data_IF_250037422198
#
_entry.id   IF_250037422198
#
_cell.length_a   1.000
_cell.length_b   1.000
_cell.length_c   1.000
_cell.angle_alpha   90.00
_cell.angle_beta   90.00
_cell.angle_gamma   90.00
#
_symmetry.space_group_name_H-M   'P 1'
#
loop_
_entity.id
_entity.type
_entity.pdbx_description
1 polymer ?
#
# COMPACT_ATOMS: atom_id res chain seq x y z
N UNK A 1 15.22 9.38 6.26
CA UNK A 1 16.24 9.43 5.45
C UNK A 1 16.56 10.87 5.22
N UNK A 2 17.89 11.63 4.47
CA UNK A 2 17.70 13.16 4.06
C UNK A 2 16.84 13.33 2.99
N UNK A 3 16.08 14.49 2.65
CA UNK A 3 15.34 14.95 1.53
C UNK A 3 16.83 14.81 0.24
N UNK A 4 15.89 13.84 -1.04
CA UNK A 4 16.37 13.35 -2.10
C UNK A 4 14.99 13.41 -3.52
N UNK A 5 15.19 13.14 -4.50
CA UNK A 5 14.39 12.99 -5.79
C UNK A 5 14.88 11.58 -6.61
N UNK A 6 14.45 11.15 -7.35
CA UNK A 6 14.49 10.26 -8.19
C UNK A 6 13.50 9.63 -9.09
N UNK A 7 13.61 9.16 -10.12
CA UNK A 7 12.73 8.62 -11.36
C UNK A 7 11.39 7.68 -11.07
N UNK A 8 11.97 6.83 -9.70
CA UNK A 8 10.94 5.85 -9.02
C UNK A 8 9.94 6.94 -8.58
N UNK A 9 9.17 6.25 -8.46
CA UNK A 9 8.09 6.55 -7.11
C UNK A 9 7.62 5.52 -6.15
N UNK A 10 7.14 5.91 -4.96
CA UNK A 10 7.38 5.94 -3.58
C UNK A 10 6.28 5.88 -3.23
N UNK A 11 5.33 4.63 -2.47
CA UNK A 11 4.19 4.68 -1.32
C UNK A 11 4.96 4.09 -0.19
N UNK A 12 4.08 4.77 0.74
CA UNK A 12 4.34 4.04 2.40
C UNK A 12 3.03 3.84 3.23
N UNK A 13 3.53 2.93 4.06
CA UNK A 13 2.22 2.80 5.30
C UNK A 13 2.70 3.07 6.68
N UNK A 14 2.62 3.75 7.64
CA UNK A 14 3.12 4.18 8.48
C UNK A 14 2.83 2.85 9.23
N UNK A 15 3.61 1.76 9.87
CA UNK A 15 3.77 0.87 10.70
C UNK A 15 4.17 1.05 12.18
N UNK A 16 4.90 2.26 13.03
CA UNK A 16 4.89 2.67 13.90
C UNK A 16 4.85 4.36 13.64
N UNK A 17 4.77 5.17 14.31
CA UNK A 17 4.99 6.74 14.07
C UNK A 17 4.50 7.30 15.41
N UNK A 18 4.68 8.61 15.70
CA UNK A 18 5.00 9.98 14.74
C UNK A 18 5.59 9.52 13.65
N UNK A 19 5.39 10.62 12.59
CA UNK A 19 6.78 10.42 11.52
C UNK A 19 6.37 11.79 11.11
N UNK A 20 7.54 12.73 10.45
CA UNK A 20 7.43 13.69 9.73
C UNK A 20 7.43 13.31 8.43
N UNK A 21 6.63 13.40 7.14
CA UNK A 21 6.83 13.17 5.89
C UNK A 21 6.90 14.90 5.53
N UNK A 22 7.93 15.26 4.45
CA UNK A 22 7.84 16.41 3.80
C UNK A 22 8.19 15.67 1.91
N UNK A 23 7.40 16.39 1.07
CA UNK A 23 7.20 16.29 -0.58
C UNK A 23 7.02 17.83 -0.73
N UNK A 24 8.20 18.13 -1.97
CA UNK A 24 8.18 19.27 -2.33
C UNK A 24 7.43 20.45 -1.61
N UNK A 25 8.67 20.30 -0.04
CA UNK A 25 9.05 21.32 1.20
C UNK A 25 8.24 21.72 1.79
N UNK A 26 6.92 20.89 1.88
CA UNK A 26 6.13 20.92 2.47
C UNK A 26 5.77 19.49 3.26
N UNK A 27 5.28 19.95 4.93
CA UNK A 27 5.57 18.92 5.82
C UNK A 27 3.83 18.71 6.31
N UNK A 28 3.89 17.30 6.59
CA UNK A 28 3.03 16.85 7.41
C UNK A 28 3.04 15.82 8.33
N UNK A 29 2.64 15.84 9.91
CA UNK A 29 2.86 15.30 10.79
C UNK A 29 1.99 13.15 10.56
N UNK A 30 2.40 12.38 10.26
CA UNK A 30 1.52 11.01 9.75
C UNK A 30 1.39 10.28 11.25
N UNK A 31 0.48 9.34 11.56
CA UNK A 31 0.48 8.79 12.91
C UNK A 31 0.66 7.24 12.40
N UNK A 32 0.57 6.35 13.09
CA UNK A 32 0.51 4.94 13.13
C UNK A 32 -0.74 4.85 12.12
N UNK A 33 -0.96 3.92 11.34
CA UNK A 33 -2.03 3.92 9.82
C UNK A 33 -2.12 4.44 8.94
N UNK A 34 -1.53 5.48 8.70
CA UNK A 34 -1.58 6.52 7.81
C UNK A 34 -1.04 6.39 7.01
N UNK A 35 -1.45 6.68 5.24
CA UNK A 35 -0.59 5.89 3.55
C UNK A 35 0.00 7.39 3.45
N UNK A 36 1.13 7.34 2.48
CA UNK A 36 1.41 8.48 1.77
C UNK A 36 2.39 7.44 0.47
N UNK A 37 2.52 9.06 -0.80
CA UNK A 37 2.57 8.76 -1.78
C UNK A 37 3.56 9.44 -1.95
N UNK A 38 4.21 9.53 -2.63
CA UNK A 38 5.70 10.06 -3.02
C UNK A 38 5.70 9.86 -5.04
N UNK A 39 5.66 11.03 -5.47
CA UNK A 39 5.56 11.32 -6.89
C UNK A 39 6.78 10.92 -7.60
N UNK A 40 6.78 9.97 -8.97
CA UNK A 40 8.13 10.69 -9.40
C UNK A 40 8.57 11.89 -9.74
N UNK A 41 10.30 11.72 -9.26
CA UNK A 41 10.87 13.34 -9.42
C UNK A 41 9.97 14.13 -7.86
N UNK A 42 9.48 13.88 -7.08
CA UNK A 42 9.45 15.07 -6.09
C UNK A 42 10.12 14.89 -5.33
N UNK A 43 10.81 16.07 -4.20
CA UNK A 43 11.72 16.10 -3.20
C UNK A 43 11.06 15.34 -2.34
N UNK A 44 11.60 14.43 -1.73
CA UNK A 44 11.05 13.88 -0.62
C UNK A 44 11.93 13.31 0.69
N UNK A 45 11.13 13.36 1.86
CA UNK A 45 11.53 12.47 3.13
C UNK A 45 10.83 11.99 4.00
N UNK A 46 11.49 11.20 4.77
CA UNK A 46 10.52 10.81 6.65
C UNK A 46 11.47 11.27 7.51
N UNK A 47 11.29 11.33 8.80
CA UNK A 47 12.17 12.32 9.78
C UNK A 47 11.15 11.13 11.03
N UNK A 48 11.95 10.89 11.69
CA UNK A 48 11.12 10.57 13.22
C UNK A 48 10.22 12.20 13.92
N UNK A 49 9.19 12.47 14.25
CA UNK A 49 9.16 13.51 14.99
C UNK A 49 9.01 13.10 16.64
N UNK A 50 9.99 12.48 17.12
CA UNK A 50 10.50 12.48 18.28
C UNK A 50 12.08 11.51 18.32
N UNK A 51 12.21 10.51 19.49
CA UNK A 51 13.35 10.00 19.81
C UNK A 51 13.11 8.54 19.69
N UNK A 52 11.75 8.02 19.82
CA UNK A 52 10.93 6.42 19.48
C UNK A 52 11.55 6.12 18.01
N UNK A 53 11.46 4.96 18.00
CA UNK A 53 11.62 3.83 16.85
C UNK A 53 10.54 4.36 15.93
N UNK A 54 10.94 4.54 14.80
CA UNK A 54 9.68 4.48 13.78
C UNK A 54 9.73 3.19 13.00
N UNK A 55 8.78 3.09 12.19
CA UNK A 55 8.42 1.85 11.28
C UNK A 55 7.64 2.06 10.08
N UNK A 56 8.29 1.78 9.06
CA UNK A 56 7.18 1.71 7.65
C UNK A 56 7.27 0.94 7.00
N UNK A 57 6.50 0.37 6.06
CA UNK A 57 6.65 -0.44 4.97
C UNK A 57 6.42 0.72 3.47
N UNK A 58 7.45 0.37 2.55
CA UNK A 58 8.07 1.12 1.12
C UNK A 58 7.54 0.16 0.12
N UNK A 59 6.13 0.80 -0.44
CA UNK A 59 6.33 0.11 -1.89
C UNK A 59 6.95 1.12 -3.25
N UNK A 60 8.09 0.69 -3.74
CA UNK A 60 8.92 1.23 -4.75
C UNK A 60 8.69 1.04 -6.17
N UNK A 61 8.17 1.43 -6.84
CA UNK A 61 8.10 1.42 -8.25
C UNK A 61 9.24 1.80 -9.11
N UNK A 62 10.05 0.48 -9.23
CA UNK A 62 11.53 1.45 -10.19
C UNK A 62 11.13 1.12 -12.12
N UNK A 63 11.92 2.40 -12.43
CA UNK A 63 11.90 3.01 -13.47
C UNK A 63 13.20 1.94 -14.82
N UNK A 64 13.59 0.90 -14.00
CA UNK A 64 14.52 0.27 -14.52
C UNK A 64 15.25 0.72 -16.05
N UNK A 65 16.16 2.14 -15.21
CA UNK A 65 17.12 2.09 -16.10
C UNK A 65 16.47 3.76 -16.53
N UNK A 66 15.29 3.77 -17.22
CA UNK A 66 14.48 4.59 -17.57
C UNK A 66 14.45 5.95 -17.19
N UNK A 67 15.51 6.81 -17.94
CA UNK A 67 15.12 8.29 -16.75
C UNK A 67 13.69 8.98 -17.52
N UNK A 68 12.83 8.62 -16.84
CA UNK A 68 11.01 8.42 -17.25
C UNK A 68 10.80 8.17 -15.95
N UNK A 69 9.67 9.35 -15.42
CA UNK A 69 8.37 9.76 -14.48
C UNK A 69 7.31 8.65 -14.67
N UNK A 70 6.71 8.58 -14.06
CA UNK A 70 5.43 7.89 -14.17
C UNK A 70 4.54 9.58 -13.84
N UNK A 71 3.70 9.26 -15.00
CA UNK A 71 2.51 10.60 -15.00
C UNK A 71 1.87 10.63 -13.29
N UNK A 72 1.85 11.96 -13.57
CA UNK A 72 1.15 12.33 -12.08
C UNK A 72 -0.54 13.11 -12.78
N UNK A 73 -1.70 12.14 -12.00
CA UNK A 73 -2.78 12.87 -12.76
C UNK A 73 -3.57 14.30 -12.52
N UNK A 74 -2.30 15.17 -11.42
CA UNK A 74 -2.86 16.43 -11.21
C UNK A 74 -1.32 17.16 -11.78
N UNK A 75 -1.30 18.11 -12.03
CA UNK A 75 0.36 19.06 -12.42
C UNK A 75 -0.11 19.52 -11.21
N UNK A 76 -0.79 20.09 -10.58
CA UNK A 76 -0.61 21.39 -9.46
C UNK A 76 -1.28 20.27 -7.99
N UNK A 77 -0.26 19.42 -7.86
CA UNK A 77 -0.65 18.01 -6.61
C UNK A 77 -0.34 19.01 -5.22
N UNK A 78 -0.71 19.42 -4.34
CA UNK A 78 -0.61 18.93 -2.90
C UNK A 78 0.43 18.40 -2.23
N UNK A 79 1.11 18.02 -0.64
CA UNK A 79 1.34 17.30 -0.25
C UNK A 79 0.07 16.32 0.30
N UNK A 80 -0.79 17.56 0.39
CA UNK A 80 -2.52 16.57 0.81
C UNK A 80 -3.23 15.66 -0.19
N UNK A 81 -2.92 16.18 -1.87
CA UNK A 81 -3.48 14.74 -2.66
C UNK A 81 -2.68 13.89 -2.39
N UNK A 82 -1.61 13.68 -1.85
CA UNK A 82 -0.29 12.51 -1.54
C UNK A 82 -0.62 11.69 -0.66
N UNK A 83 -1.45 11.98 0.61
CA UNK A 83 -1.93 11.70 1.73
C UNK A 83 -3.12 11.36 1.77
N UNK A 84 -3.49 9.96 2.37
CA UNK A 84 -4.67 9.01 2.77
C UNK A 84 -4.61 8.80 4.06
N UNK A 85 -5.28 9.41 5.24
CA UNK A 85 -5.63 8.94 6.12
C UNK A 85 -6.37 8.08 6.52
N UNK A 86 -6.07 6.38 6.81
CA UNK A 86 -6.61 5.44 5.96
C UNK A 86 -7.71 5.19 8.05
N UNK A 87 -7.00 5.53 9.18
CA UNK A 87 -8.00 5.76 9.96
C UNK A 87 -9.37 6.43 10.31
N UNK A 88 -9.04 7.72 9.42
CA UNK A 88 -10.05 8.51 9.83
C UNK A 88 -11.44 7.65 8.20
N UNK A 89 -10.67 7.00 7.56
CA UNK A 89 -12.50 6.21 6.33
C UNK A 89 -13.30 5.42 7.07
N UNK A 90 -14.87 6.29 7.24
CA UNK A 90 -15.70 5.05 8.07
C UNK A 90 -15.59 4.06 7.51
N UNK A 91 -15.64 3.91 5.98
CA UNK A 91 -15.70 1.84 5.69
C UNK A 91 -14.28 1.62 6.50
N UNK A 92 -13.50 2.12 7.22
CA UNK A 92 -12.16 1.08 8.16
C UNK A 92 -12.46 1.05 9.25
N UNK A 93 -13.74 1.51 9.53
CA UNK A 93 -14.46 1.28 10.93
C UNK A 93 -15.61 0.52 11.18
N UNK A 94 -16.15 -0.19 9.95
CA UNK A 94 -17.18 -0.77 9.47
C UNK A 94 -16.65 -2.17 10.06
N UNK A 95 -17.03 -2.59 11.41
CA UNK A 95 -17.09 -4.36 11.94
C UNK A 95 -17.77 -4.94 11.01
N UNK A 96 -18.81 -5.18 9.62
CA UNK A 96 -19.03 -5.74 8.76
C UNK A 96 -18.51 -7.05 8.37
N UNK A 97 -18.27 -7.82 7.28
CA UNK A 97 -17.79 -8.73 7.02
C UNK A 97 -16.45 -8.43 6.50
N UNK A 98 -16.70 -7.78 5.36
CA UNK A 98 -15.54 -7.04 4.77
C UNK A 98 -15.20 -5.48 4.91
N UNK A 99 -14.14 -4.96 4.29
CA UNK A 99 -13.91 -3.21 3.63
C UNK A 99 -12.97 -3.40 3.16
N UNK A 100 -13.22 -2.63 1.96
CA UNK A 100 -12.15 -2.15 0.81
C UNK A 100 -11.67 -1.08 0.48
N UNK A 101 -10.63 -0.23 0.59
CA UNK A 101 -10.94 1.44 0.52
C UNK A 101 -9.40 1.04 -0.13
N UNK A 102 -9.43 2.60 -1.26
CA UNK A 102 -8.56 2.68 -2.16
C UNK A 102 -7.64 4.17 -1.61
N UNK A 103 -6.77 3.66 -0.83
CA UNK A 103 -5.58 4.98 -0.63
C UNK A 103 -4.73 5.25 -1.39
N UNK A 104 -4.84 4.92 -2.60
CA UNK A 104 -3.54 5.47 -4.41
C UNK A 104 -4.72 4.76 -5.43
N UNK A 105 -5.23 6.24 -6.25
CA UNK A 105 -5.52 5.53 -7.47
C UNK A 105 -4.63 5.65 -8.32
N UNK A 106 -5.10 5.03 -9.14
CA UNK A 106 -4.46 4.49 -10.32
C UNK A 106 -4.02 5.93 -11.33
N UNK A 107 -4.95 6.39 -11.68
CA UNK A 107 -4.90 7.85 -12.35
C UNK A 107 -4.03 8.88 -11.87
N UNK A 108 -4.27 9.17 -10.56
CA UNK A 108 -3.32 9.85 -9.48
C UNK A 108 -1.89 9.30 -9.79
N UNK A 109 -1.35 8.22 -9.81
CA UNK A 109 -0.10 7.51 -9.40
C UNK A 109 0.35 7.28 -11.18
N UNK A 110 -0.23 6.96 -12.17
CA UNK A 110 0.43 7.04 -13.33
C UNK A 110 0.09 5.19 -13.16
N UNK A 111 -0.90 4.20 -12.98
CA UNK A 111 -0.30 2.96 -13.17
C UNK A 111 -0.22 2.31 -11.72
N UNK A 112 -0.54 3.33 -10.98
CA UNK A 112 0.15 1.92 -9.36
C UNK A 112 -0.89 2.41 -8.43
N UNK A 113 -1.94 1.37 -8.36
CA UNK A 113 -3.52 1.30 -7.43
C UNK A 113 -2.76 0.78 -5.72
N UNK A 114 -3.19 0.69 -4.63
CA UNK A 114 -2.83 0.62 -3.67
C UNK A 114 -4.30 0.28 -2.98
N UNK A 115 -5.00 -0.92 -2.66
CA UNK A 115 -5.95 -0.93 -1.57
C UNK A 115 -5.57 -1.53 -0.72
N UNK A 116 -6.89 -1.35 0.37
CA UNK A 116 -6.14 -1.71 1.78
C UNK A 116 -7.32 -2.79 2.29
N UNK A 117 -7.54 -3.45 2.46
CA UNK A 117 -8.50 -4.65 2.79
C UNK A 117 -8.66 -4.87 4.12
N UNK A 118 -9.55 -5.22 4.76
CA UNK A 118 -10.06 -6.06 6.06
C UNK A 118 -10.87 -6.84 5.75
N UNK A 119 -10.86 -8.14 6.28
CA UNK A 119 -11.87 -8.98 6.34
C UNK A 119 -11.67 -9.56 7.80
N UNK A 120 -12.91 -9.69 8.23
CA UNK A 120 -13.52 -9.94 9.49
C UNK A 120 -13.81 -11.58 9.35
N UNK A 121 -13.86 -12.44 10.82
CA UNK A 121 -13.86 -13.72 11.09
C UNK A 121 -15.30 -13.97 10.28
N UNK A 122 -16.38 -12.94 10.06
CA UNK A 122 -17.26 -13.86 9.76
C UNK A 122 -17.51 -13.25 7.94
N UNK A 123 -16.63 -13.22 7.69
CA UNK A 123 -16.64 -13.14 6.33
C UNK A 123 -16.13 -14.52 5.93
N UNK A 124 -17.17 -15.45 5.45
CA UNK A 124 -17.02 -16.74 4.67
C UNK A 124 -16.30 -16.79 3.20
N UNK A 125 -16.69 -15.74 2.78
CA UNK A 125 -16.27 -15.46 1.61
C UNK A 125 -14.69 -15.28 0.81
N UNK A 126 -14.58 -16.52 -0.15
CA UNK A 126 -13.14 -16.46 -0.30
C UNK A 126 -12.48 -15.35 -1.57
N UNK A 127 -11.66 -14.18 -1.29
CA UNK A 127 -11.24 -13.57 -2.69
C UNK A 127 -10.36 -14.22 -3.55
N UNK A 128 -10.72 -15.11 -4.00
CA UNK A 128 -10.32 -16.04 -5.40
C UNK A 128 -10.29 -14.64 -7.03
N UNK A 129 -9.41 -14.73 -7.11
CA UNK A 129 -9.02 -13.80 -7.88
C UNK A 129 -8.05 -14.11 -8.92
N UNK A 130 -8.71 -13.73 -10.44
CA UNK A 130 -7.63 -13.95 -11.50
C UNK A 130 -6.86 -12.34 -11.93
N UNK A 131 -5.86 -12.18 -11.47
CA UNK A 131 -5.14 -10.57 -11.78
C UNK A 131 -5.19 -10.67 -13.61
N UNK A 132 -5.44 -8.93 -13.42
CA UNK A 132 -5.74 -9.05 -15.44
C UNK A 132 -4.11 -9.23 -15.73
N UNK A 133 -4.24 -9.40 -16.58
CA UNK A 133 -3.21 -10.37 -17.50
C UNK A 133 -2.31 -9.39 -17.55
N UNK A 134 -2.16 -8.02 -16.89
CA UNK A 134 -0.86 -6.97 -17.21
C UNK A 134 -0.71 -6.54 -16.35
N UNK A 135 -1.45 -6.89 -15.22
CA UNK A 135 -1.28 -6.57 -13.43
C UNK A 135 0.38 -7.71 -13.60
N UNK A 136 0.52 -6.89 -12.48
CA UNK A 136 1.54 -7.31 -11.36
C UNK A 136 0.82 -6.97 -9.53
N UNK A 137 1.11 -7.90 -9.13
CA UNK A 137 0.50 -7.45 -7.41
C UNK A 137 1.39 -7.92 -6.55
N UNK A 138 2.14 -7.32 -5.17
CA UNK A 138 2.15 -7.51 -4.23
C UNK A 138 1.36 -6.63 -2.93
N UNK A 139 1.50 -7.84 -2.06
CA UNK A 139 0.65 -7.92 -0.79
C UNK A 139 1.58 -7.67 0.53
N UNK A 140 1.01 -7.10 1.68
CA UNK A 140 1.72 -7.27 3.07
C UNK A 140 0.73 -7.22 3.83
N UNK A 141 0.75 -8.32 4.96
CA UNK A 141 -0.42 -8.67 5.87
C UNK A 141 0.27 -7.48 7.09
N UNK A 142 -0.68 -6.52 7.87
CA UNK A 142 -0.90 -6.16 8.70
C UNK A 142 -0.73 -6.40 9.70
N UNK A 143 -2.14 -7.21 9.91
CA UNK A 143 -2.61 -8.03 11.08
C UNK A 143 -3.54 -8.88 10.66
N UNK A 144 -3.46 -9.90 11.35
CA UNK A 144 -4.12 -11.30 11.22
C UNK A 144 -3.34 -12.14 10.81
N UNK A 145 -3.85 -12.93 9.82
CA UNK A 145 -3.26 -14.57 9.67
C UNK A 145 -4.27 -14.86 8.04
N UNK A 146 -3.22 -15.66 7.29
CA UNK A 146 -4.68 -15.85 6.17
C UNK A 146 -3.63 -17.26 5.33
N UNK A 147 -4.65 -18.13 4.75
CA UNK A 147 -3.94 -19.43 3.72
C UNK A 147 -4.07 -18.55 2.03
N UNK A 148 -2.75 -18.44 2.16
CA UNK A 148 -2.71 -17.54 0.51
C UNK A 148 -2.56 -18.59 -0.49
N UNK A 149 -3.25 -18.78 -1.21
CA UNK A 149 -3.32 -19.60 -2.46
C UNK A 149 -2.24 -19.32 -3.67
N UNK A 150 -1.51 -19.20 -4.28
CA UNK A 150 -0.82 -19.37 -5.66
C UNK A 150 -0.18 -20.70 -6.44
N UNK A 151 -0.91 -20.32 -7.42
CA UNK A 151 -0.97 -21.85 -8.93
C UNK A 151 -1.49 -22.61 -7.84
N UNK A 152 -2.48 -22.83 -7.12
CA UNK A 152 -2.79 -23.71 -6.07
C UNK A 152 -1.70 -24.88 -5.43
N UNK A 153 -0.56 -23.68 -4.71
CA UNK A 153 -0.04 -24.39 -3.73
C UNK A 153 -0.16 -23.17 -2.81
N UNK A 154 -0.42 -23.95 -1.16
CA UNK A 154 -0.72 -23.33 -0.43
C UNK A 154 0.18 -22.48 0.42
N UNK A 155 0.15 -21.78 1.19
CA UNK A 155 1.08 -21.18 2.35
C UNK A 155 0.27 -20.10 3.39
N UNK A 156 0.71 -20.58 4.92
CA UNK A 156 -0.05 -19.65 5.55
C UNK A 156 0.83 -18.57 6.45
N UNK A 157 0.34 -17.67 5.93
CA UNK A 157 1.15 -16.18 7.10
C UNK A 157 0.31 -15.92 7.17
N UNK A 158 1.05 -14.47 8.10
CA UNK A 158 0.84 -13.88 9.28
C UNK A 158 1.50 -12.30 9.26
N UNK A 159 0.89 -11.69 10.41
CA UNK A 159 1.44 -9.90 9.94
C UNK A 159 2.97 -9.85 9.86
N UNK A 160 3.46 -8.89 9.26
CA UNK A 160 4.28 -8.58 9.10
C UNK A 160 5.19 -9.55 8.12
N UNK A 161 4.18 -10.20 7.18
CA UNK A 161 4.39 -11.24 6.06
C UNK A 161 4.31 -10.38 4.42
N UNK A 162 4.93 -10.30 3.58
CA UNK A 162 4.42 -9.89 2.28
C UNK A 162 4.73 -11.36 1.28
N UNK A 163 3.86 -11.04 0.45
CA UNK A 163 4.12 -11.72 -0.73
C UNK A 163 3.57 -11.17 -2.71
N UNK A 164 4.37 -11.80 -3.13
CA UNK A 164 4.43 -11.59 -4.68
C UNK A 164 3.53 -12.23 -5.59
N UNK A 165 2.45 -11.62 -6.04
CA UNK A 165 1.62 -12.34 -6.89
C UNK A 165 2.56 -12.57 -8.44
N UNK A 166 3.30 -13.14 -9.09
CA UNK A 166 3.56 -13.03 -10.20
C UNK A 166 2.76 -12.62 -11.65
N UNK A 167 2.75 -12.18 -12.62
CA UNK A 167 1.88 -12.15 -13.83
C UNK A 167 0.87 -12.62 -14.32
N UNK A 168 0.02 -13.13 -14.27
CA UNK A 168 -0.44 -14.33 -14.87
C UNK A 168 -0.80 -15.28 -13.67
N UNK A 169 -0.61 -15.27 -12.35
CA UNK A 169 -0.51 -16.53 -11.45
C UNK A 169 -2.25 -16.21 -10.98
N UNK A 170 -2.93 -17.51 -10.41
CA UNK A 170 -4.07 -17.50 -10.02
C UNK A 170 -3.66 -17.57 -7.89
N UNK A 171 -4.38 -16.36 -7.72
CA UNK A 171 -4.39 -16.51 -6.45
C UNK A 171 -5.37 -16.21 -5.35
N UNK A 172 -5.51 -16.61 -4.31
CA UNK A 172 -6.57 -16.59 -3.63
C UNK A 172 -5.93 -15.71 -1.48
N UNK A 173 -6.56 -15.32 -1.07
CA UNK A 173 -6.18 -14.55 -0.08
C UNK A 173 -7.25 -14.85 0.96
N UNK A 174 -7.35 -15.76 1.89
CA UNK A 174 -8.38 -16.46 2.73
C UNK A 174 -8.03 -16.23 4.47
N UNK A 175 -8.80 -15.32 5.23
CA UNK A 175 -8.43 -14.81 6.78
C UNK A 175 -9.48 -16.74 7.38
N UNK A 176 -8.10 -16.86 7.77
CA UNK A 176 -7.78 -17.53 9.34
C UNK A 176 -7.86 -17.12 10.34
N UNK A 177 -8.37 -18.15 11.39
CA UNK A 177 -8.20 -17.42 12.53
C UNK A 177 -9.52 -16.54 13.53
N UNK A 178 -8.97 -16.19 14.74
CA UNK A 178 -10.19 -15.33 15.05
C UNK A 178 -9.86 -13.74 15.14
N UNK A 179 -9.30 -12.83 14.47
CA UNK A 179 -8.84 -11.39 14.37
C UNK A 179 -9.04 -11.74 12.91
N UNK A 180 -9.41 -10.08 12.99
CA UNK A 180 -9.19 -9.64 11.45
C UNK A 180 -8.10 -9.32 10.69
N UNK A 181 -8.41 -9.94 9.25
CA UNK A 181 -7.26 -10.01 8.73
C UNK A 181 -7.12 -8.40 7.81
N UNK A 182 -6.14 -7.79 8.32
CA UNK A 182 -5.65 -6.83 7.44
C UNK A 182 -4.71 -6.65 6.89
N UNK A 183 -4.95 -6.16 5.13
CA UNK A 183 -3.70 -6.23 4.15
C UNK A 183 -3.48 -5.01 3.05
N UNK A 184 -2.65 -4.57 2.93
CA UNK A 184 -2.16 -4.15 1.54
C UNK A 184 -2.22 -4.78 0.28
N UNK A 185 -2.99 -4.41 -0.83
CA UNK A 185 -2.86 -4.76 -1.77
C UNK A 185 -2.37 -3.41 -2.68
N UNK A 186 -1.22 -3.89 -3.55
CA UNK A 186 -0.14 -3.05 -4.44
C UNK A 186 -0.53 -3.75 -5.81
N UNK A 187 -1.20 -2.74 -6.84
CA UNK A 187 -1.25 -3.59 -8.10
C UNK A 187 -0.45 -2.16 -9.46
N UNK A 188 0.52 -2.66 -9.85
CA UNK A 188 0.70 -1.64 -10.90
C UNK A 188 0.42 -1.89 -12.54
N UNK A 189 0.08 -1.36 -13.21
CA UNK A 189 -0.26 -1.55 -14.42
C UNK A 189 1.02 -1.80 -15.01
N UNK A 190 1.30 -2.19 -15.93
CA UNK A 190 2.54 -2.59 -17.08
C UNK A 190 1.87 -1.65 -18.61
N UNK A 191 2.54 -1.02 -18.38
CA UNK A 191 2.12 -0.37 -19.73
C UNK A 191 3.36 -0.57 -21.06
#
# INVERSE_FOLDING_TARGET
HSPHTHPADEAFYILQGPVIVHINGNERTLQTGDFYYCPSFSSHNIARAGEEPIQYYIMTRETKGQNRAYPVGKEDYTIDDCIYFLNNDPAWTNDGKSARVKALDEKFSGGMRILMHQVTPKDTNYSTRKPYAAEQEVFYVISGEADVTLDGQVSHIQSNTAFWCPRGAMRSVVQIGNESLVYIQCTTQLN
#
